data_IF_622251882877
#
_entry.id   IF_622251882877
#
_cell.length_a   1.000
_cell.length_b   1.000
_cell.length_c   1.000
_cell.angle_alpha   90.00
_cell.angle_beta   90.00
_cell.angle_gamma   90.00
#
_symmetry.space_group_name_H-M   'P 1'
#
loop_
_entity.id
_entity.type
_entity.pdbx_description
1 polymer ?
#
# COMPACT_ATOMS: atom_id res chain seq x y z
N UNK A 1 -12.99 -10.41 -33.40
CA UNK A 1 -13.61 -9.96 -32.42
C UNK A 1 -15.44 -9.94 -33.11
N UNK A 2 -16.19 -10.92 -32.35
CA UNK A 2 -17.45 -10.22 -32.74
C UNK A 2 -18.31 -8.64 -32.41
N UNK A 3 -19.33 -8.17 -32.86
CA UNK A 3 -19.32 -6.83 -32.76
C UNK A 3 -19.99 -6.30 -31.24
N UNK A 4 -21.28 -7.24 -31.33
CA UNK A 4 -21.86 -7.26 -30.02
C UNK A 4 -20.73 -7.12 -28.62
N UNK A 5 -19.34 -7.66 -28.98
CA UNK A 5 -18.48 -7.62 -27.90
C UNK A 5 -17.62 -6.33 -27.77
N UNK A 6 -17.38 -6.05 -29.28
CA UNK A 6 -16.65 -4.51 -29.19
C UNK A 6 -17.60 -3.72 -28.54
N UNK A 7 -18.85 -3.65 -28.94
CA UNK A 7 -19.71 -2.73 -28.20
C UNK A 7 -19.73 -2.34 -26.81
N UNK A 8 -20.29 -3.50 -26.03
CA UNK A 8 -19.58 -3.49 -24.61
C UNK A 8 -18.69 -3.08 -24.20
N UNK A 9 -17.23 -3.10 -25.29
CA UNK A 9 -16.19 -2.46 -24.40
C UNK A 9 -15.84 -1.01 -25.29
N UNK A 10 -16.55 -0.69 -26.29
CA UNK A 10 -16.42 0.59 -26.43
C UNK A 10 -17.14 1.45 -25.44
N UNK A 11 -18.15 1.23 -24.59
CA UNK A 11 -18.20 2.22 -23.75
C UNK A 11 -17.46 2.14 -22.12
N UNK A 12 -16.90 1.15 -21.81
CA UNK A 12 -15.67 0.75 -20.98
C UNK A 12 -14.31 1.15 -21.41
N UNK A 13 -13.96 1.97 -22.79
CA UNK A 13 -13.46 2.25 -23.45
C UNK A 13 -13.53 4.13 -23.33
N UNK A 14 -14.45 4.25 -23.42
CA UNK A 14 -15.12 6.01 -23.30
C UNK A 14 -14.17 6.54 -21.69
N UNK A 15 -14.81 5.50 -20.97
CA UNK A 15 -14.19 6.10 -19.26
C UNK A 15 -13.07 5.63 -19.21
N UNK A 16 -12.43 5.05 -19.55
CA UNK A 16 -11.19 5.06 -19.77
C UNK A 16 -10.74 3.61 -18.67
N UNK A 17 -11.92 3.18 -18.39
CA UNK A 17 -11.64 1.74 -17.54
C UNK A 17 -10.94 0.00 -18.74
N UNK A 18 -10.85 -0.08 -19.55
CA UNK A 18 -11.10 -0.94 -20.62
C UNK A 18 -9.53 -0.86 -20.57
N UNK A 19 -8.74 -1.90 -19.65
CA UNK A 19 -7.70 -2.78 -19.82
C UNK A 19 -6.91 -2.44 -21.13
N UNK A 20 -5.70 -2.01 -20.86
CA UNK A 20 -4.48 -1.59 -22.17
C UNK A 20 -4.29 -2.92 -23.08
N UNK A 21 -4.96 -4.18 -22.45
CA UNK A 21 -4.13 -5.62 -23.38
C UNK A 21 -5.70 -5.51 -24.64
N UNK A 22 -7.33 -5.20 -24.10
CA UNK A 22 -8.35 -5.20 -24.61
C UNK A 22 -8.68 -4.08 -25.22
N UNK A 23 -8.08 -3.25 -24.94
CA UNK A 23 -7.56 -1.59 -26.07
C UNK A 23 -7.13 -2.10 -27.27
N UNK A 24 -5.98 -2.02 -27.64
CA UNK A 24 -6.03 -3.08 -28.68
C UNK A 24 -6.58 -3.44 -29.54
N UNK A 25 -7.28 -5.17 -28.78
CA UNK A 25 -7.86 -5.78 -29.53
C UNK A 25 -8.99 -5.44 -29.73
N UNK A 26 -9.47 -4.10 -28.95
CA UNK A 26 -10.51 -3.31 -29.94
C UNK A 26 -10.31 -2.74 -31.01
N UNK A 27 -9.12 -1.70 -30.88
CA UNK A 27 -8.54 -1.19 -32.08
C UNK A 27 -8.40 -2.08 -33.37
N UNK A 28 -7.87 -3.15 -33.00
CA UNK A 28 -7.28 -3.59 -34.69
C UNK A 28 -9.34 -4.22 -34.97
N UNK A 29 -10.20 -4.42 -33.84
CA UNK A 29 -11.76 -4.54 -34.88
C UNK A 29 -12.10 -3.37 -35.21
N UNK A 30 -11.71 -2.06 -34.89
CA UNK A 30 -12.46 -0.89 -35.13
C UNK A 30 -11.68 -0.60 -36.82
N UNK A 31 -10.12 -0.89 -36.31
CA UNK A 31 -9.81 -0.76 -38.24
C UNK A 31 -10.47 -1.98 -39.22
N UNK A 32 -10.87 -2.92 -38.87
CA UNK A 32 -11.62 -3.66 -39.55
C UNK A 32 -12.82 -3.61 -39.96
N UNK A 33 -13.66 -3.37 -39.09
CA UNK A 33 -15.47 -3.20 -39.17
C UNK A 33 -15.67 -1.42 -38.87
N UNK A 34 -16.31 -0.90 -40.11
CA UNK A 34 -16.98 0.36 -40.48
C UNK A 34 -18.20 0.26 -39.36
N UNK A 35 -19.02 -0.46 -39.13
CA UNK A 35 -20.47 -0.22 -38.52
C UNK A 35 -19.42 0.11 -36.96
N UNK A 36 -18.69 -0.66 -36.22
CA UNK A 36 -18.23 -0.19 -35.29
C UNK A 36 -17.63 1.47 -35.01
N UNK A 37 -16.93 1.84 -36.04
CA UNK A 37 -15.89 2.97 -36.01
C UNK A 37 -17.29 4.14 -36.57
N UNK A 38 -18.45 4.00 -37.27
CA UNK A 38 -19.06 4.66 -37.15
C UNK A 38 -19.90 4.96 -35.91
N UNK A 39 -20.10 4.09 -35.18
CA UNK A 39 -21.02 4.18 -33.61
C UNK A 39 -19.72 4.82 -32.75
N UNK A 40 -18.39 4.28 -32.66
CA UNK A 40 -17.83 4.96 -31.52
C UNK A 40 -17.14 5.96 -32.19
N UNK A 41 -17.20 6.52 -33.18
CA UNK A 41 -17.34 8.06 -33.83
C UNK A 41 -18.26 9.18 -33.46
N UNK A 42 -19.69 8.43 -33.43
CA UNK A 42 -20.59 8.74 -33.22
C UNK A 42 -20.80 9.30 -31.68
N UNK A 43 -20.45 8.27 -30.58
CA UNK A 43 -20.10 8.24 -29.57
C UNK A 43 -19.40 9.68 -28.75
N UNK A 44 -18.21 9.44 -29.64
CA UNK A 44 -17.04 10.62 -29.67
C UNK A 44 -17.61 12.00 -29.95
N UNK A 45 -18.41 12.23 -30.75
CA UNK A 45 -19.25 13.36 -31.04
C UNK A 45 -20.13 13.76 -30.23
N UNK A 46 -20.60 13.04 -29.69
CA UNK A 46 -22.10 13.44 -28.43
C UNK A 46 -21.11 14.12 -27.23
N UNK A 47 -20.02 12.74 -26.91
CA UNK A 47 -19.50 13.58 -25.97
C UNK A 47 -18.50 14.83 -25.82
N UNK A 48 -18.24 15.09 -27.19
CA UNK A 48 -17.48 16.82 -27.07
C UNK A 48 -18.44 17.54 -27.09
N UNK A 49 -19.71 17.76 -27.93
CA UNK A 49 -21.02 18.69 -27.64
C UNK A 49 -21.34 18.39 -26.31
N UNK A 50 -21.79 17.30 -25.55
CA UNK A 50 -21.59 17.64 -23.78
C UNK A 50 -20.28 18.40 -23.37
N UNK A 51 -19.08 18.00 -23.62
CA UNK A 51 -18.25 19.19 -23.31
C UNK A 51 -17.87 19.90 -23.45
N UNK A 52 -19.00 20.61 -24.76
CA UNK A 52 -18.53 22.02 -25.23
C UNK A 52 -19.79 22.81 -24.40
N UNK A 53 -20.95 21.99 -24.31
CA UNK A 53 -21.64 22.64 -23.21
C UNK A 53 -21.45 22.95 -21.78
N UNK A 54 -20.30 24.50 -21.49
CA UNK A 54 -20.27 25.03 -20.57
C UNK A 54 -20.91 24.49 -19.46
N UNK A 55 -20.87 24.22 -18.73
CA UNK A 55 -21.40 23.48 -17.47
C UNK A 55 -20.08 24.24 -16.28
N UNK A 56 -20.49 25.73 -16.04
CA UNK A 56 -19.27 26.05 -15.36
C UNK A 56 -20.03 25.90 -13.68
N UNK A 57 -19.51 24.77 -13.56
CA UNK A 57 -19.76 24.17 -12.18
C UNK A 57 -18.54 25.21 -11.25
N UNK A 58 -18.95 25.97 -10.05
CA UNK A 58 -17.87 26.50 -9.51
C UNK A 58 -17.64 25.32 -8.65
N UNK A 59 -16.41 25.08 -8.32
CA UNK A 59 -15.41 23.79 -7.34
C UNK A 59 -15.47 25.07 -6.07
N UNK A 60 -16.15 24.67 -4.84
CA UNK A 60 -16.47 24.89 -3.45
C UNK A 60 -14.54 25.25 -3.14
N UNK A 61 -14.31 26.48 -2.61
CA UNK A 61 -12.67 26.51 -2.33
C UNK A 61 -12.13 25.46 -1.13
N UNK A 62 -13.19 24.81 -0.34
CA UNK A 62 -12.75 23.72 0.75
C UNK A 62 -12.81 22.36 -0.12
N UNK A 63 -13.05 22.30 -1.16
CA UNK A 63 -12.80 20.98 -1.73
C UNK A 63 -11.59 20.80 -2.78
N UNK A 64 -11.16 22.10 -3.16
CA UNK A 64 -10.07 22.69 -3.77
C UNK A 64 -8.73 22.56 -2.75
N UNK A 65 -8.91 23.20 -1.46
CA UNK A 65 -7.85 22.74 -0.60
C UNK A 65 -7.85 21.56 -0.29
N UNK A 66 -8.79 20.69 0.02
CA UNK A 66 -8.80 19.90 1.04
C UNK A 66 -7.73 18.77 -0.25
N UNK A 67 -8.18 18.95 -1.67
CA UNK A 67 -7.76 18.12 -2.86
C UNK A 67 -6.01 18.25 -2.34
N UNK A 68 -5.96 19.31 -3.08
CA UNK A 68 -4.53 20.15 -3.00
C UNK A 68 -3.72 19.57 -1.93
N UNK A 69 -4.05 19.63 -0.54
CA UNK A 69 -3.54 19.36 0.42
C UNK A 69 -3.18 17.25 0.97
N UNK A 70 -3.94 16.61 0.27
CA UNK A 70 -4.25 15.53 -0.09
C UNK A 70 -3.30 15.08 -0.99
N UNK A 71 -2.92 15.71 -1.93
CA UNK A 71 -2.01 15.54 -2.99
C UNK A 71 -0.17 16.20 -2.65
N UNK A 72 -0.10 17.17 -1.86
CA UNK A 72 1.00 17.51 -1.07
C UNK A 72 1.22 16.66 -0.28
N UNK A 73 0.10 15.78 0.61
CA UNK A 73 0.97 15.43 1.71
C UNK A 73 1.43 13.75 0.83
N UNK A 74 0.33 12.76 -0.17
CA UNK A 74 1.00 11.96 -1.19
C UNK A 74 2.29 12.39 -1.34
N UNK A 75 2.84 12.94 -2.26
CA UNK A 75 3.85 13.51 -2.68
C UNK A 75 4.86 13.50 -1.80
N UNK A 76 5.05 14.41 -0.47
CA UNK A 76 6.16 14.04 0.67
C UNK A 76 5.93 12.54 1.33
N UNK A 77 4.88 11.81 1.47
CA UNK A 77 5.55 10.28 1.60
C UNK A 77 6.12 9.36 0.82
N UNK A 78 5.95 9.99 -0.53
CA UNK A 78 6.62 9.80 -1.68
C UNK A 78 7.75 9.83 -1.81
N UNK A 79 8.39 10.68 -1.35
CA UNK A 79 9.94 11.65 -0.84
C UNK A 79 10.27 11.04 0.24
N UNK A 80 9.33 10.40 1.09
CA UNK A 80 10.06 9.85 2.63
C UNK A 80 10.31 8.59 2.04
N UNK A 81 9.64 7.24 1.07
CA UNK A 81 9.97 6.44 0.87
C UNK A 81 11.01 6.29 0.25
N UNK A 82 11.62 7.41 -0.71
CA UNK A 82 12.44 7.28 -1.90
C UNK A 82 14.14 7.67 -1.37
N UNK A 83 13.59 8.53 0.31
CA UNK A 83 14.99 8.89 0.47
C UNK A 83 15.27 7.70 1.22
N UNK A 84 14.40 7.38 1.93
CA UNK A 84 14.29 5.87 2.92
C UNK A 84 15.21 4.97 2.48
N UNK A 85 14.78 4.52 0.86
CA UNK A 85 15.58 3.60 -0.03
C UNK A 85 16.63 3.68 -0.57
N UNK A 86 17.17 4.93 -0.86
CA UNK A 86 18.38 5.47 -1.32
C UNK A 86 19.12 5.59 0.06
N UNK A 87 18.96 6.10 1.25
CA UNK A 87 19.73 5.69 2.35
C UNK A 87 20.33 3.99 2.52
N UNK A 88 19.46 3.23 2.60
CA UNK A 88 19.60 2.01 2.94
C UNK A 88 20.71 1.41 1.55
N UNK A 89 20.41 1.73 0.20
CA UNK A 89 21.21 1.18 -0.54
C UNK A 89 22.76 1.60 -0.12
N UNK A 90 22.56 3.31 -0.10
CA UNK A 90 24.35 4.30 0.18
C UNK A 90 24.68 3.36 1.04
N UNK A 91 23.83 2.64 2.68
CA UNK A 91 24.87 2.15 3.40
C UNK A 91 25.16 0.49 2.82
N UNK A 92 24.87 -0.11 2.00
CA UNK A 92 24.59 -1.70 1.77
C UNK A 92 25.99 -1.55 0.24
N UNK A 93 26.20 -0.68 -0.49
CA UNK A 93 27.04 -0.84 -1.22
C UNK A 93 28.75 -0.50 -0.83
N UNK A 94 28.65 -0.07 0.23
CA UNK A 94 30.67 0.43 0.48
C UNK A 94 30.52 -0.97 1.22
N UNK A 95 29.23 -1.67 2.22
CA UNK A 95 29.69 -2.63 2.92
C UNK A 95 29.75 -3.96 2.32
N UNK A 96 29.23 -4.54 1.17
CA UNK A 96 29.68 -5.35 0.34
C UNK A 96 30.80 -4.73 -0.74
N UNK A 97 31.43 -3.91 -0.95
CA UNK A 97 32.67 -3.51 -1.83
C UNK A 97 33.84 -4.30 -0.31
N UNK A 98 33.63 -3.69 0.92
CA UNK A 98 34.69 -3.75 1.81
C UNK A 98 34.85 -4.91 2.23
N UNK A 99 33.61 -6.09 2.19
CA UNK A 99 33.46 -7.54 1.91
C UNK A 99 34.71 -8.57 0.96
N UNK A 100 34.16 -7.80 -0.25
CA UNK A 100 34.67 -8.52 -1.45
C UNK A 100 36.34 -7.95 -1.05
N UNK A 101 36.84 -6.61 -0.92
CA UNK A 101 38.24 -6.44 -0.38
C UNK A 101 38.84 -6.68 0.50
N UNK A 102 38.33 -7.53 1.80
CA UNK A 102 38.75 -8.55 2.42
C UNK A 102 39.00 -9.84 2.08
N UNK A 103 37.40 -10.10 1.59
CA UNK A 103 38.13 -11.78 0.94
C UNK A 103 39.12 -11.57 -0.06
N UNK A 104 39.42 -10.65 -0.78
CA UNK A 104 40.64 -10.81 -2.08
C UNK A 104 41.62 -10.71 -1.26
N UNK A 105 41.88 -9.93 0.18
CA UNK A 105 43.19 -9.89 0.81
C UNK A 105 43.39 -11.10 1.49
N UNK A 106 42.31 -11.85 2.16
CA UNK A 106 42.51 -13.22 2.43
C UNK A 106 43.09 -14.12 1.97
N UNK A 107 42.31 -13.99 0.19
CA UNK A 107 42.95 -15.07 -0.64
C UNK A 107 44.30 -14.73 -1.13
N UNK A 108 44.43 -13.56 -1.69
CA UNK A 108 45.99 -13.37 -1.76
C UNK A 108 46.65 -13.69 -0.71
N UNK A 109 46.59 -13.28 0.19
CA UNK A 109 47.45 -14.10 1.51
C UNK A 109 47.82 -15.12 1.59
N UNK A 110 46.78 -16.18 1.79
CA UNK A 110 46.43 -17.91 1.34
C UNK A 110 47.51 -18.38 0.09
N UNK A 111 47.40 -17.48 -0.72
CA UNK A 111 48.10 -17.87 -1.93
C UNK A 111 49.66 -17.60 -1.90
N UNK A 112 49.60 -16.33 -1.40
CA UNK A 112 51.38 -15.80 -1.08
C UNK A 112 52.18 -16.63 0.40
N UNK A 113 51.38 -17.09 1.26
CA UNK A 113 51.49 -17.77 2.39
C UNK A 113 51.73 -19.25 2.10
N UNK A 114 51.02 -19.57 0.87
CA UNK A 114 51.18 -20.99 0.33
C UNK A 114 52.81 -21.30 -0.22
N UNK A 115 53.51 -20.00 -0.85
CA UNK A 115 55.03 -20.51 -1.14
C UNK A 115 56.03 -20.19 -0.04
N UNK A 116 55.62 -19.50 0.59
CA UNK A 116 56.22 -20.06 1.98
C UNK A 116 56.35 -20.46 2.68
N UNK A 117 55.08 -21.89 2.88
CA UNK A 117 55.13 -23.01 3.49
C UNK A 117 55.89 -24.23 2.83
N UNK A 118 56.85 -23.85 2.15
CA UNK A 118 57.11 -25.15 1.45
C UNK A 118 58.54 -26.04 1.66
N UNK A 119 58.29 -25.21 3.06
CA UNK A 119 59.91 -26.25 3.83
C UNK A 119 59.45 -26.19 5.10
N UNK A 120 58.56 -27.22 6.16
CA UNK A 120 58.48 -27.53 7.26
C UNK A 120 58.03 -28.75 6.96
N UNK A 121 58.19 -30.18 7.76
CA UNK A 121 57.05 -31.20 7.44
C UNK A 121 56.37 -31.14 8.97
N UNK A 122 55.90 -31.64 9.07
CA UNK A 122 54.28 -32.39 9.78
C UNK A 122 54.34 -32.16 11.13
N UNK A 123 53.49 -32.24 11.81
CA UNK A 123 52.99 -31.53 13.42
C UNK A 123 53.61 -32.84 14.41
N UNK A 124 54.13 -32.55 15.35
CA UNK A 124 54.19 -33.32 16.49
C UNK A 124 53.09 -32.61 17.42
N UNK A 125 51.98 -34.00 18.12
CA UNK A 125 51.51 -33.75 18.87
C UNK A 125 51.67 -33.18 20.08
N UNK A 126 50.55 -32.25 20.68
CA UNK A 126 50.50 -31.45 21.84
C UNK A 126 49.32 -31.51 22.56
N UNK A 127 49.00 -32.26 22.76
CA UNK A 127 47.65 -32.67 23.93
C UNK A 127 48.20 -31.64 25.00
N UNK A 128 47.42 -30.23 25.49
CA UNK A 128 47.08 -29.60 26.68
C UNK A 128 46.12 -28.85 26.76
N UNK A 129 44.60 -29.79 27.55
CA UNK A 129 44.05 -28.82 28.66
C UNK A 129 42.91 -28.30 28.37
N UNK A 130 41.97 -28.99 29.11
CA UNK A 130 40.76 -28.13 29.01
C UNK A 130 41.05 -26.76 29.65
N UNK A 131 40.13 -25.76 29.70
CA UNK A 131 39.98 -24.48 30.76
C UNK A 131 38.99 -24.54 30.26
N UNK A 132 37.28 -24.77 30.95
CA UNK A 132 36.27 -24.39 31.05
C UNK A 132 36.36 -23.06 31.78
N UNK A 133 36.23 -21.77 31.39
CA UNK A 133 35.13 -20.80 31.78
C UNK A 133 34.03 -20.08 30.80
N UNK A 134 32.89 -20.00 30.92
CA UNK A 134 31.91 -19.61 32.31
C UNK A 134 31.38 -17.59 31.76
N UNK A 135 30.92 -17.61 31.56
CA UNK A 135 29.79 -16.53 31.77
C UNK A 135 29.14 -15.88 30.67
N UNK A 136 27.87 -15.84 30.32
CA UNK A 136 27.13 -15.17 30.41
C UNK A 136 26.75 -13.59 30.22
N UNK A 137 26.57 -13.43 29.37
CA UNK A 137 25.03 -12.37 29.41
C UNK A 137 24.30 -12.17 28.85
N UNK A 138 23.34 -12.54 28.61
CA UNK A 138 21.95 -12.08 27.86
C UNK A 138 21.48 -10.96 28.35
N UNK A 139 21.21 -9.80 27.79
CA UNK A 139 20.56 -8.67 27.82
C UNK A 139 19.15 -8.80 27.03
N UNK A 140 17.91 -8.22 28.36
CA UNK A 140 16.64 -8.24 27.52
C UNK A 140 16.18 -6.99 27.47
N UNK A 141 14.99 -6.78 26.41
CA UNK A 141 14.56 -6.16 25.80
C UNK A 141 14.25 -4.56 26.86
N UNK A 142 14.37 -3.30 26.42
CA UNK A 142 13.10 -2.43 26.86
C UNK A 142 12.73 -1.69 25.87
N UNK A 143 11.46 -1.98 24.83
CA UNK A 143 10.84 -1.16 24.44
C UNK A 143 10.14 -0.23 25.32
N UNK A 144 10.71 1.29 25.33
CA UNK A 144 9.85 1.89 25.79
C UNK A 144 8.13 2.38 24.71
N UNK A 145 7.39 1.55 25.54
CA UNK A 145 5.91 2.01 24.96
C UNK A 145 5.65 3.70 25.07
N UNK A 146 5.88 4.58 24.25
CA UNK A 146 5.30 5.91 24.76
C UNK A 146 3.80 6.25 24.59
N UNK A 147 3.60 6.78 26.10
CA UNK A 147 2.89 7.33 26.42
C UNK A 147 0.93 7.95 25.18
N UNK A 148 0.05 7.26 25.36
CA UNK A 148 -1.27 7.46 25.42
C UNK A 148 -1.42 9.14 25.93
N UNK A 149 -1.11 9.91 25.62
CA UNK A 149 -2.16 10.90 26.06
C UNK A 149 -3.51 10.98 26.64
N UNK A 150 -3.82 11.37 27.62
CA UNK A 150 -4.97 11.07 28.02
C UNK A 150 -6.01 12.21 27.49
N UNK A 151 -7.31 11.82 27.92
CA UNK A 151 -8.41 12.53 27.02
C UNK A 151 -8.77 14.17 27.52
N UNK A 152 -8.54 15.21 27.80
CA UNK A 152 -8.21 16.18 28.21
C UNK A 152 -9.87 16.27 28.19
N UNK A 153 -10.67 16.76 29.64
CA UNK A 153 -11.46 17.47 29.91
C UNK A 153 -12.38 17.36 28.92
N UNK A 154 -13.80 16.78 29.60
CA UNK A 154 -15.08 17.05 28.84
C UNK A 154 -15.49 18.16 30.11
N UNK A 155 -15.45 20.05 29.20
CA UNK A 155 -15.40 20.67 30.08
C UNK A 155 -16.71 20.95 28.93
N UNK A 156 -18.18 21.19 29.79
CA UNK A 156 -18.84 22.21 28.93
C UNK A 156 -19.91 21.48 27.67
N UNK A 157 -20.37 19.92 27.86
CA UNK A 157 -21.73 20.39 27.03
C UNK A 157 -23.30 21.22 27.84
N UNK A 158 -23.43 21.88 26.97
CA UNK A 158 -25.29 22.14 27.63
C UNK A 158 -26.09 20.78 27.81
N UNK A 159 -26.47 21.23 29.50
CA UNK A 159 -27.33 20.17 29.69
C UNK A 159 -28.59 20.22 29.25
N UNK A 160 -28.98 21.50 28.54
CA UNK A 160 -30.35 21.30 27.40
C UNK A 160 -29.86 21.82 26.08
N UNK A 161 -30.80 21.18 25.57
CA UNK A 161 -30.51 20.89 23.90
C UNK A 161 -31.06 22.12 23.68
N UNK A 162 -30.33 23.00 22.54
CA UNK A 162 -30.47 24.10 22.06
C UNK A 162 -32.24 24.37 21.06
N UNK A 163 -32.99 25.32 21.66
CA UNK A 163 -34.43 25.50 21.71
C UNK A 163 -34.78 24.65 19.80
N UNK A 164 -33.87 25.30 19.02
CA UNK A 164 -33.82 24.56 17.70
C UNK A 164 -34.27 22.92 17.64
N UNK A 165 -33.56 22.15 18.80
CA UNK A 165 -33.50 21.08 18.57
C UNK A 165 -34.81 20.70 19.13
N UNK A 166 -35.41 21.18 20.13
CA UNK A 166 -36.30 20.59 21.08
C UNK A 166 -37.93 21.22 20.02
N UNK A 167 -37.91 21.91 19.01
CA UNK A 167 -38.58 22.47 17.98
C UNK A 167 -39.26 21.25 16.53
N UNK A 168 -37.78 20.51 16.44
CA UNK A 168 -38.03 19.42 15.24
C UNK A 168 -37.24 18.23 15.49
N UNK A 169 -37.86 17.06 16.62
CA UNK A 169 -37.16 16.10 17.24
C UNK A 169 -37.30 15.40 15.67
N UNK A 170 -37.88 15.38 14.70
CA UNK A 170 -37.92 14.12 13.35
C UNK A 170 -36.93 14.59 12.52
N UNK A 171 -35.97 15.49 12.81
CA UNK A 171 -35.15 16.11 12.15
C UNK A 171 -33.82 15.25 12.10
N UNK A 172 -33.75 13.96 12.98
CA UNK A 172 -32.18 13.38 13.35
C UNK A 172 -32.50 11.73 12.66
N UNK A 173 -34.36 11.55 12.83
CA UNK A 173 -34.77 10.41 13.01
C UNK A 173 -34.07 9.90 11.36
N UNK A 174 -34.05 10.61 10.24
CA UNK A 174 -33.97 10.07 8.47
C UNK A 174 -32.41 10.30 8.35
N UNK A 175 -31.44 10.27 9.95
CA UNK A 175 -29.80 10.34 9.30
C UNK A 175 -29.59 8.92 8.88
N UNK A 176 -29.14 8.39 7.74
CA UNK A 176 -28.46 7.47 7.09
C UNK A 176 -27.66 6.59 8.23
N UNK A 177 -26.93 7.42 8.95
CA UNK A 177 -25.77 7.00 9.82
C UNK A 177 -26.89 6.25 11.31
N UNK A 178 -27.66 7.16 11.71
CA UNK A 178 -28.69 5.83 12.79
C UNK A 178 -29.98 4.43 11.92
N UNK A 179 -29.71 4.65 10.96
CA UNK A 179 -30.41 3.35 10.14
C UNK A 179 -29.99 2.00 10.01
N UNK A 180 -28.36 2.75 10.30
CA UNK A 180 -27.15 1.34 10.31
C UNK A 180 -26.82 1.19 11.83
N UNK A 181 -26.62 1.99 12.72
CA UNK A 181 -26.60 1.69 14.35
C UNK A 181 -26.88 0.02 14.18
N UNK A 182 -27.97 -0.09 14.28
CA UNK A 182 -28.45 -2.03 14.13
C UNK A 182 -27.38 -2.92 13.84
N UNK A 183 -26.97 -2.18 12.17
CA UNK A 183 -26.08 -3.48 11.92
C UNK A 183 -24.62 -3.28 12.54
N UNK A 184 -24.17 -1.98 13.73
CA UNK A 184 -23.26 -2.14 13.85
C UNK A 184 -23.32 -3.06 15.38
N UNK A 185 -24.61 -3.22 15.80
CA UNK A 185 -24.42 -3.94 17.15
C UNK A 185 -23.95 -5.70 16.47
N UNK A 186 -24.05 -6.18 15.32
CA UNK A 186 -23.47 -7.23 14.76
C UNK A 186 -21.84 -7.20 14.54
N UNK A 187 -21.06 -5.95 15.28
CA UNK A 187 -19.92 -6.07 14.51
C UNK A 187 -18.58 -7.11 15.74
N UNK A 188 -19.53 -7.55 16.63
CA UNK A 188 -18.66 -8.81 17.56
C UNK A 188 -19.19 -10.39 17.07
N UNK A 189 -19.98 -10.38 15.80
CA UNK A 189 -20.00 -11.54 14.82
C UNK A 189 -18.71 -11.38 13.90
N UNK A 190 -18.34 -10.38 14.01
CA UNK A 190 -17.80 -10.30 12.52
C UNK A 190 -15.94 -10.64 13.37
N UNK A 191 -15.94 -9.81 14.34
CA UNK A 191 -15.00 -11.08 15.80
C UNK A 191 -15.01 -12.26 16.01
N UNK A 192 -15.39 -13.14 16.08
CA UNK A 192 -15.71 -14.48 16.33
C UNK A 192 -15.86 -14.82 14.99
N UNK A 193 -15.29 -14.92 13.83
CA UNK A 193 -15.34 -15.29 12.63
C UNK A 193 -13.80 -15.67 12.22
N UNK A 194 -12.76 -15.08 12.84
CA UNK A 194 -11.57 -15.38 12.81
C UNK A 194 -11.14 -16.40 12.78
N UNK A 195 -11.13 -17.04 11.55
CA UNK A 195 -10.04 -17.94 10.83
C UNK A 195 -9.78 -19.13 12.49
N UNK A 196 -11.19 -20.21 12.14
CA UNK A 196 -10.59 -21.70 12.99
C UNK A 196 -11.86 -22.26 12.51
N UNK A 197 -11.87 -22.99 11.44
CA UNK A 197 -12.99 -24.24 11.05
C UNK A 197 -12.93 -24.18 9.57
N UNK A 198 -12.02 -25.16 8.86
CA UNK A 198 -12.45 -25.90 7.56
C UNK A 198 -13.09 -26.90 8.30
N UNK A 199 -13.90 -27.27 7.12
CA UNK A 199 -15.30 -27.95 7.53
C UNK A 199 -16.36 -28.29 6.67
N UNK A 200 -16.35 -29.05 5.42
CA UNK A 200 -16.88 -29.23 4.21
C UNK A 200 -18.33 -28.88 4.88
N UNK A 201 -18.95 -28.18 3.50
CA UNK A 201 -20.44 -28.31 3.30
C UNK A 201 -20.75 -28.41 1.91
N UNK A 202 -21.15 -29.89 1.74
CA UNK A 202 -21.86 -30.59 0.62
C UNK A 202 -22.90 -29.86 0.16
N UNK A 203 -22.97 -30.11 -1.36
CA UNK A 203 -23.99 -29.70 -1.61
C UNK A 203 -25.10 -30.57 -2.21
N UNK A 204 -26.12 -29.92 -2.03
CA UNK A 204 -27.55 -30.40 -1.95
C UNK A 204 -28.55 -29.67 -2.43
#
# INVERSE_FOLDING_TARGET
MRCRRAQRWMVAAVDGELAPRRRRVLEGHLASCPDCRREMAGTGAVLERVAGLAMECTVPSHLEHATLRRVRLMAAAEEERTAARGWWVGFRVPALAFATAAVAIVAVGLLRGADDRRLAPSPALSSHRLASQGSTTGKPLVVARGEQPAPKAAEDLPTEPPPELAAAPDLFIELPILRNMEKLEHFEAIRTTTLDDGGEQSNG
#
